data_IF_780196924149
#
_entry.id   IF_780196924149
#
_cell.length_a   1.000
_cell.length_b   1.000
_cell.length_c   1.000
_cell.angle_alpha   90.00
_cell.angle_beta   90.00
_cell.angle_gamma   90.00
#
_symmetry.space_group_name_H-M   'P 1'
#
loop_
_entity.id
_entity.type
_entity.pdbx_description
1 polymer ?
#
# COMPACT_ATOMS: atom_id res chain seq x y z
N UNK A 1 -15.12 -9.40 -11.97
CA UNK A 1 -14.39 -8.43 -12.68
C UNK A 1 -14.13 -8.16 -14.09
N UNK A 2 -14.48 -7.26 -14.68
CA UNK A 2 -14.68 -7.32 -15.98
C UNK A 2 -12.83 -7.07 -16.59
N UNK A 3 -12.53 -7.80 -17.48
CA UNK A 3 -11.40 -7.35 -18.04
C UNK A 3 -10.89 -6.29 -18.60
N UNK A 4 -9.37 -5.84 -18.08
CA UNK A 4 -8.77 -4.78 -17.59
C UNK A 4 -8.08 -3.99 -16.68
N UNK A 5 -7.94 -2.54 -17.08
CA UNK A 5 -7.14 -1.60 -15.66
C UNK A 5 -8.22 -1.42 -14.55
N UNK A 6 -7.54 -1.92 -13.17
CA UNK A 6 -8.46 -1.19 -12.09
C UNK A 6 -7.77 -0.87 -11.43
N UNK A 7 -7.96 0.08 -10.82
CA UNK A 7 -7.55 0.93 -10.13
C UNK A 7 -7.93 0.33 -8.69
N UNK A 8 -6.71 0.33 -7.68
CA UNK A 8 -6.92 -0.18 -6.09
C UNK A 8 -5.83 0.24 -5.19
N UNK A 9 -6.95 1.32 -4.14
CA UNK A 9 -6.28 1.76 -2.99
C UNK A 9 -6.46 0.90 -1.50
N UNK A 10 -5.49 0.54 -1.50
CA UNK A 10 -5.62 0.25 0.18
C UNK A 10 -4.80 1.33 1.23
N UNK A 11 -5.92 1.32 2.38
CA UNK A 11 -5.63 2.21 3.53
C UNK A 11 -5.38 1.58 4.62
N UNK A 12 -4.12 1.46 5.38
CA UNK A 12 -3.84 0.93 6.59
C UNK A 12 -3.21 1.71 7.77
N UNK A 13 -3.83 1.44 9.04
CA UNK A 13 -3.79 2.34 9.99
C UNK A 13 -3.28 1.14 11.08
N UNK A 14 -2.14 1.50 11.90
CA UNK A 14 -2.04 0.93 13.28
C UNK A 14 -1.60 1.92 14.37
N UNK A 15 -2.83 1.40 15.28
CA UNK A 15 -2.17 2.22 16.71
C UNK A 15 -1.71 1.79 17.59
N UNK A 16 -0.98 0.31 17.35
CA UNK A 16 -0.22 -0.05 18.44
C UNK A 16 -0.77 -1.99 18.30
N UNK A 17 0.21 -2.46 18.84
CA UNK A 17 0.19 -4.34 18.68
C UNK A 17 0.45 -5.44 17.57
N UNK A 18 1.42 -4.05 16.34
CA UNK A 18 2.28 -5.32 15.62
C UNK A 18 1.19 -4.96 14.12
N UNK A 19 1.72 -3.96 13.31
CA UNK A 19 1.05 -4.14 12.06
C UNK A 19 0.58 -5.26 11.58
N UNK A 20 0.04 -5.71 10.53
CA UNK A 20 0.04 -7.08 9.77
C UNK A 20 -1.19 -6.29 8.23
N UNK A 21 -0.20 -6.63 7.35
CA UNK A 21 -0.88 -5.72 6.14
C UNK A 21 -0.74 -6.83 4.77
N UNK A 22 -1.46 -7.66 4.47
CA UNK A 22 -1.23 -7.88 2.94
C UNK A 22 -2.88 -8.19 1.74
N UNK A 23 -2.29 -7.79 0.66
CA UNK A 23 -3.53 -8.00 0.06
C UNK A 23 -3.05 -8.98 -1.06
N UNK A 24 -4.28 -10.02 -1.51
CA UNK A 24 -4.50 -10.90 -2.28
C UNK A 24 -5.03 -10.61 -3.01
N UNK A 25 -5.32 -11.50 -4.04
CA UNK A 25 -6.66 -11.89 -4.84
C UNK A 25 -6.79 -13.51 -5.49
N UNK A 26 -8.02 -13.42 -6.04
CA UNK A 26 -8.69 -15.00 -6.35
C UNK A 26 -9.26 -14.78 -7.04
N UNK A 27 -8.95 -15.39 -8.28
CA UNK A 27 -9.51 -15.47 -9.66
C UNK A 27 -9.43 -16.14 -11.22
N UNK A 28 -10.16 -16.07 -12.03
CA UNK A 28 -9.87 -16.45 -13.23
C UNK A 28 -8.23 -16.43 -13.62
N UNK A 29 -7.24 -14.94 -13.26
CA UNK A 29 -5.98 -15.40 -13.45
C UNK A 29 -5.12 -15.55 -12.89
N UNK A 30 -5.40 -16.44 -11.43
CA UNK A 30 -4.83 -16.86 -10.79
C UNK A 30 -5.27 -18.71 -10.61
N UNK A 31 -5.74 -19.18 -11.26
CA UNK A 31 -6.52 -20.30 -11.59
C UNK A 31 -7.00 -20.81 -10.52
N UNK A 32 -7.76 -19.53 -9.50
CA UNK A 32 -8.54 -19.94 -7.99
C UNK A 32 -7.73 -20.17 -7.66
N UNK A 33 -6.26 -19.47 -6.87
CA UNK A 33 -5.50 -19.43 -6.09
C UNK A 33 -5.66 -18.20 -5.40
N UNK A 34 -5.23 -17.91 -4.14
CA UNK A 34 -4.66 -16.89 -3.17
C UNK A 34 -3.82 -16.85 -3.62
N UNK A 35 -3.29 -15.65 -3.82
CA UNK A 35 -2.12 -14.77 -4.48
C UNK A 35 -1.60 -13.24 -3.81
N UNK A 36 -0.77 -12.83 -3.57
CA UNK A 36 -0.38 -11.68 -3.72
C UNK A 36 -0.89 -10.88 -4.86
N UNK A 37 -1.30 -10.03 -4.56
CA UNK A 37 -1.66 -9.09 -5.65
C UNK A 37 -0.50 -8.14 -6.33
N UNK A 38 -0.46 -8.17 -7.39
CA UNK A 38 0.23 -7.55 -7.95
C UNK A 38 0.16 -6.45 -8.73
N UNK A 39 1.14 -5.30 -8.53
CA UNK A 39 0.29 -3.91 -9.34
C UNK A 39 1.17 -4.13 -10.42
N UNK A 40 0.60 -3.30 -11.23
CA UNK A 40 1.44 -3.20 -12.63
C UNK A 40 1.75 -1.04 -13.09
N UNK A 41 1.14 -0.55 -12.12
CA UNK A 41 1.38 0.70 -11.97
C UNK A 41 0.79 1.46 -11.06
N UNK A 42 0.05 2.65 -10.82
CA UNK A 42 -0.58 3.53 -9.94
C UNK A 42 -1.34 4.58 -10.93
N UNK A 43 -2.21 5.08 -10.65
CA UNK A 43 -2.85 6.44 -11.26
C UNK A 43 -2.14 7.69 -11.02
N UNK A 44 -1.84 9.07 -11.67
CA UNK A 44 -0.84 10.04 -11.54
C UNK A 44 0.29 9.66 -11.35
N UNK A 45 0.46 8.61 -12.05
CA UNK A 45 2.27 8.07 -12.27
C UNK A 45 3.12 9.34 -12.47
N UNK A 46 4.37 9.50 -11.28
CA UNK A 46 5.32 10.69 -10.98
C UNK A 46 4.56 12.02 -10.60
N UNK A 47 3.21 12.30 -9.67
CA UNK A 47 2.69 13.36 -9.30
C UNK A 47 2.80 13.22 -7.91
N UNK A 48 3.06 11.88 -7.12
CA UNK A 48 3.29 11.28 -6.00
C UNK A 48 3.91 12.66 -4.94
N UNK A 49 2.80 13.08 -3.63
CA UNK A 49 3.29 13.99 -3.09
C UNK A 49 4.56 13.34 -2.51
N UNK A 50 5.66 14.69 -2.07
CA UNK A 50 7.21 14.31 -1.69
C UNK A 50 7.12 13.49 -0.16
N UNK A 51 7.93 12.46 -0.33
CA UNK A 51 8.70 11.88 -1.13
C UNK A 51 8.05 10.76 -2.10
N UNK A 52 8.48 11.02 -3.19
CA UNK A 52 7.81 10.33 -4.51
C UNK A 52 8.17 8.73 -4.47
N UNK A 53 7.07 7.73 -5.38
CA UNK A 53 7.57 6.60 -5.74
C UNK A 53 8.48 7.11 -6.94
N UNK A 54 8.89 5.77 -7.31
CA UNK A 54 9.85 5.52 -8.51
C UNK A 54 8.33 5.15 -9.79
N UNK A 55 8.53 6.25 -10.63
CA UNK A 55 7.41 6.09 -12.00
C UNK A 55 7.69 4.58 -12.63
N UNK A 56 6.94 3.99 -12.80
CA UNK A 56 6.40 2.39 -13.23
C UNK A 56 5.85 1.62 -12.47
N UNK A 57 6.10 0.42 -13.21
CA UNK A 57 5.02 -0.84 -12.17
C UNK A 57 5.38 -0.47 -10.99
N UNK A 58 4.03 -1.27 -10.40
CA UNK A 58 4.22 -1.02 -8.68
C UNK A 58 2.66 -0.52 -7.88
N UNK A 59 3.16 -0.69 -6.66
CA UNK A 59 2.12 -0.12 -5.87
C UNK A 59 2.93 1.37 -4.95
N UNK A 60 2.21 1.99 -5.20
CA UNK A 60 2.93 3.42 -4.55
C UNK A 60 2.49 3.20 -3.27
N UNK A 61 3.61 3.34 -2.11
CA UNK A 61 3.18 2.56 -0.86
C UNK A 61 3.43 4.37 -0.22
N UNK A 62 2.66 5.24 0.44
CA UNK A 62 2.63 6.69 1.18
C UNK A 62 2.92 5.84 2.65
N UNK A 63 3.90 6.48 3.79
CA UNK A 63 4.30 6.54 5.06
C UNK A 63 3.75 7.45 5.70
N UNK A 64 2.95 7.48 6.40
CA UNK A 64 2.47 8.57 7.64
C UNK A 64 2.94 8.15 9.27
N UNK A 65 4.17 8.34 9.69
CA UNK A 65 4.43 8.50 10.85
C UNK A 65 5.23 9.60 11.41
N UNK A 66 4.50 10.28 12.72
CA UNK A 66 4.95 11.29 13.07
C UNK A 66 5.46 12.89 12.10
N UNK A 67 4.22 13.08 11.66
CA UNK A 67 3.83 13.93 10.10
C UNK A 67 3.95 15.31 10.86
N UNK A 68 4.17 16.35 10.34
CA UNK A 68 4.47 17.42 10.58
C UNK A 68 3.36 18.08 11.05
N UNK A 69 3.27 18.54 12.13
CA UNK A 69 1.86 19.33 12.71
C UNK A 69 1.39 18.39 13.57
N UNK A 70 1.49 17.16 13.88
CA UNK A 70 1.43 16.22 14.66
C UNK A 70 1.95 15.22 15.51
N UNK A 71 2.38 15.29 16.79
CA UNK A 71 3.52 14.26 17.38
C UNK A 71 3.23 12.70 16.91
N UNK A 72 2.41 12.19 16.44
CA UNK A 72 2.47 10.92 16.21
C UNK A 72 0.63 10.45 14.97
N UNK A 73 0.46 9.55 14.25
CA UNK A 73 -0.70 9.25 13.90
C UNK A 73 -1.88 8.64 14.80
N UNK A 74 -2.68 8.81 15.20
CA UNK A 74 -3.50 8.89 16.53
C UNK A 74 -5.15 8.10 16.43
N UNK A 75 -5.45 8.56 14.61
CA UNK A 75 -6.31 8.27 13.80
C UNK A 75 -6.60 8.02 12.64
N UNK A 76 -7.20 7.54 12.12
CA UNK A 76 -7.18 7.46 10.81
C UNK A 76 -7.30 8.57 9.91
N UNK A 77 -5.98 8.84 9.24
CA UNK A 77 -5.92 10.27 8.79
C UNK A 77 -6.17 10.77 7.46
N UNK A 78 -6.88 11.78 7.23
CA UNK A 78 -7.24 12.91 6.16
C UNK A 78 -6.01 12.64 4.96
N UNK A 79 -5.57 11.48 4.80
CA UNK A 79 -4.11 11.53 3.90
C UNK A 79 -4.16 12.65 2.64
N UNK A 80 -5.30 13.05 1.78
CA UNK A 80 -5.35 14.04 0.98
C UNK A 80 -4.85 15.26 1.85
N UNK A 81 -4.66 15.36 2.84
CA UNK A 81 -4.13 16.92 3.81
C UNK A 81 -2.88 16.55 4.46
N UNK A 82 -2.27 15.40 4.01
CA UNK A 82 -0.98 14.92 5.10
C UNK A 82 0.35 15.06 3.86
N UNK A 83 1.35 15.17 4.14
CA UNK A 83 2.53 14.56 3.29
C UNK A 83 3.17 13.47 3.91
N UNK A 84 3.43 12.42 3.53
CA UNK A 84 3.87 11.29 3.83
C UNK A 84 5.62 11.71 4.09
N UNK A 85 6.21 10.50 5.29
CA UNK A 85 7.39 10.89 5.80
C UNK A 85 7.82 9.79 4.90
N UNK A 86 7.89 8.95 4.05
CA UNK A 86 8.33 8.60 3.02
C UNK A 86 7.32 7.83 2.22
N UNK A 87 7.94 7.60 0.99
CA UNK A 87 6.64 6.73 -0.25
C UNK A 87 7.98 5.73 -0.58
N UNK A 88 7.92 4.56 -1.25
CA UNK A 88 8.08 3.31 -1.96
C UNK A 88 7.52 2.20 -3.02
N UNK A 89 7.84 2.33 -3.62
CA UNK A 89 7.66 1.47 -4.93
C UNK A 89 7.54 0.29 -4.57
N UNK A 90 6.73 -0.81 -4.84
CA UNK A 90 6.52 -2.03 -4.06
C UNK A 90 5.78 -3.10 -5.36
N UNK A 91 6.39 -4.44 -5.70
CA UNK A 91 5.58 -5.39 -6.69
C UNK A 91 4.37 -6.05 -5.57
N UNK A 92 4.50 -6.33 -4.45
CA UNK A 92 3.16 -6.89 -3.70
C UNK A 92 2.84 -6.17 -2.63
N UNK A 93 2.20 -6.41 -1.79
CA UNK A 93 2.42 -5.97 -0.32
C UNK A 93 1.61 -7.27 0.64
N UNK A 94 3.10 -7.70 1.51
CA UNK A 94 2.83 -9.07 2.26
C UNK A 94 3.38 -9.01 3.34
N UNK A 95 3.24 -7.34 4.59
CA UNK A 95 3.41 -7.81 5.84
C UNK A 95 3.10 -8.41 6.51
N UNK A 96 3.79 -8.57 7.79
CA UNK A 96 3.90 -9.93 8.86
C UNK A 96 3.71 -9.26 9.86
N UNK A 97 4.41 -7.94 10.22
CA UNK A 97 4.73 -7.43 10.98
C UNK A 97 5.27 -5.92 11.11
N UNK A 98 4.86 -5.09 11.75
CA UNK A 98 5.51 -3.72 11.55
C UNK A 98 7.09 -3.65 11.46
N UNK A 99 7.45 -4.35 12.56
CA UNK A 99 9.15 -4.82 12.07
C UNK A 99 9.62 -4.83 10.73
N UNK A 100 8.63 -5.52 9.98
CA UNK A 100 9.07 -5.75 8.25
C UNK A 100 9.07 -4.39 7.37
N UNK A 101 7.95 -3.96 7.79
CA UNK A 101 7.35 -2.45 7.85
C UNK A 101 8.65 -1.03 8.00
N UNK A 102 9.24 -1.37 8.72
CA UNK A 102 10.04 -0.44 9.71
C UNK A 102 11.63 -0.90 9.14
N UNK A 103 11.91 -2.19 8.63
CA UNK A 103 13.12 -2.23 7.79
C UNK A 103 12.91 -1.86 6.53
N UNK A 104 11.63 -2.43 5.94
CA UNK A 104 12.07 -1.65 4.56
C UNK A 104 12.31 -0.13 4.39
N UNK A 105 11.47 0.52 5.70
CA UNK A 105 12.13 1.73 5.77
C UNK A 105 13.17 2.67 6.29
N UNK A 106 13.88 1.47 6.54
CA UNK A 106 14.99 1.82 7.34
C UNK A 106 15.28 2.45 8.12
N UNK A 107 14.02 2.01 9.03
CA UNK A 107 14.06 2.51 10.52
C UNK A 107 14.18 1.63 11.80
N UNK A 108 14.70 1.88 13.14
CA UNK A 108 15.05 1.07 13.92
C UNK A 108 14.41 1.27 15.26
N UNK A 109 14.14 -0.03 15.82
CA UNK A 109 13.34 -0.28 17.13
C UNK A 109 11.71 -0.08 16.55
N UNK A 110 10.44 0.11 17.41
CA UNK A 110 9.43 0.14 17.78
C UNK A 110 8.86 1.14 16.66
N UNK A 111 7.77 0.47 15.95
CA UNK A 111 7.09 1.00 14.72
C UNK A 111 5.87 1.09 14.60
N UNK A 112 5.28 2.06 15.71
CA UNK A 112 3.54 1.83 16.08
C UNK A 112 3.09 3.68 15.45
N UNK A 113 1.50 3.63 15.43
CA UNK A 113 1.20 4.85 14.92
C UNK A 113 1.70 5.25 13.59
N UNK A 114 1.32 4.52 13.03
CA UNK A 114 1.54 4.46 11.19
C UNK A 114 0.11 4.08 10.56
N UNK A 115 0.40 5.15 9.93
CA UNK A 115 -0.88 4.86 8.64
C UNK A 115 0.30 4.43 6.80
N UNK A 116 -0.66 3.87 6.05
CA UNK A 116 -0.33 4.19 4.85
C UNK A 116 -1.15 4.14 3.73
N UNK A 117 -1.18 4.44 2.88
CA UNK A 117 -2.07 4.06 1.52
C UNK A 117 -0.82 3.54 0.55
N UNK A 118 -1.37 2.14 -0.03
CA UNK A 118 -1.00 1.81 -0.96
C UNK A 118 -1.80 2.01 -2.59
N UNK A 119 -1.81 2.33 -3.56
CA UNK A 119 -2.06 3.28 -4.70
C UNK A 119 -1.73 1.57 -6.03
N UNK A 120 -2.60 1.47 -6.74
CA UNK A 120 -2.22 0.62 -7.32
C UNK A 120 -2.73 0.00 -8.15
N UNK A 121 -2.71 -0.29 -9.74
CA UNK A 121 -3.61 -1.14 -10.62
C UNK A 121 -3.24 -2.51 -10.89
N UNK A 122 -4.35 -3.22 -10.67
CA UNK A 122 -4.86 -4.48 -10.98
C UNK A 122 -5.10 -4.65 -12.72
N UNK A 123 -3.92 -5.23 -12.99
CA UNK A 123 -4.68 -5.88 -14.20
C UNK A 123 -5.08 -6.96 -14.03
N UNK A 124 -6.46 -6.94 -14.65
CA UNK A 124 -7.18 -8.33 -15.05
C UNK A 124 -6.91 -8.86 -16.49
N UNK A 125 -6.74 -9.95 -16.50
CA UNK A 125 -6.48 -10.67 -18.25
C UNK A 125 -7.77 -11.08 -18.49
N UNK A 126 -8.48 -12.16 -17.61
CA UNK A 126 -9.65 -13.08 -17.94
C UNK A 126 -10.68 -12.37 -17.12
N UNK A 127 -12.09 -11.98 -17.90
CA UNK A 127 -12.71 -11.72 -16.63
C UNK A 127 -13.91 -12.76 -16.14
N UNK A 128 -14.14 -12.58 -15.45
CA UNK A 128 -14.84 -13.48 -14.21
C UNK A 128 -15.03 -12.89 -12.98
N UNK A 129 -15.01 -14.09 -11.49
CA UNK A 129 -15.34 -13.95 -10.10
C UNK A 129 -14.07 -13.75 -9.76
N UNK A 130 -14.12 -12.87 -8.67
CA UNK A 130 -12.81 -12.60 -7.90
C UNK A 130 -13.01 -11.94 -6.66
N UNK A 131 -12.03 -12.87 -5.71
CA UNK A 131 -12.36 -12.64 -4.33
C UNK A 131 -10.66 -11.28 -4.53
N UNK A 132 -11.20 -10.02 -3.24
CA UNK A 132 -9.79 -9.75 -3.09
C UNK A 132 -10.01 -9.15 -1.62
#
# INVERSE_FOLDING_TARGET
>A
MSRGLHSVLVKMFENGGGAYERVTYKGPDTGGSEVLMPSVGFEGECEAPVPKCDCGAGWCANFYYNPVGLRQVRDFPDFKRLVPQAAKTLLTIGYHNDGQIARMLGKKGRFDKVAATFDGVLHINSAGDYRI
#
